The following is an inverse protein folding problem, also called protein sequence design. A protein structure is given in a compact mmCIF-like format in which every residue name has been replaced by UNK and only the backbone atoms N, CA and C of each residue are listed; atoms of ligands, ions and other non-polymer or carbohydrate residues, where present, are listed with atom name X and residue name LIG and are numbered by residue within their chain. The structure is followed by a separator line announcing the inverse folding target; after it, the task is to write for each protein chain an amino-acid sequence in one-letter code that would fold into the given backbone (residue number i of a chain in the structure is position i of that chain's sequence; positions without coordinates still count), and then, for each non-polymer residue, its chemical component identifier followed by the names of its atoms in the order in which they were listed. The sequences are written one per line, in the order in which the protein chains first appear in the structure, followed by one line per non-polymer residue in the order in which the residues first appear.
data_IF_511263154413
#
_entry.id   IF_511263154413
#
_cell.length_a   1.000
_cell.length_b   1.000
_cell.length_c   1.000
_cell.angle_alpha   90.00
_cell.angle_beta   90.00
_cell.angle_gamma   90.00
#
_symmetry.space_group_name_H-M   'P 1'
#
loop_
_entity.id
_entity.type
_entity.pdbx_description
1 polymer ?
#
# COMPACT_ATOMS: atom_id res chain seq x y z
N UNK A 1 0.78 50.80 43.50
CA UNK A 1 0.25 49.54 43.22
C UNK A 1 -0.98 49.54 41.69
N UNK A 2 -1.72 50.21 41.33
CA UNK A 2 -2.16 49.95 40.80
C UNK A 2 -1.93 49.69 39.19
N UNK A 3 -0.24 50.70 38.52
CA UNK A 3 0.00 51.06 37.45
C UNK A 3 0.35 49.08 37.46
N UNK A 4 0.93 48.83 38.30
CA UNK A 4 1.74 47.22 38.33
C UNK A 4 0.31 46.26 37.68
N UNK A 5 -0.71 46.36 38.37
CA UNK A 5 -1.98 45.40 38.03
C UNK A 5 -2.09 45.86 36.36
N UNK A 6 -2.09 47.15 36.03
CA UNK A 6 -2.74 47.47 34.83
C UNK A 6 -1.63 46.80 33.49
N UNK A 7 -0.35 46.88 33.67
CA UNK A 7 0.48 46.36 32.82
C UNK A 7 0.44 45.07 33.02
N UNK A 8 0.17 44.23 34.24
CA UNK A 8 -0.05 42.84 33.99
C UNK A 8 -1.27 42.22 33.35
N UNK A 9 -1.91 42.76 33.49
CA UNK A 9 -3.61 42.88 32.71
C UNK A 9 -3.22 43.12 30.96
N UNK A 10 -2.60 44.07 30.41
CA UNK A 10 -2.31 43.73 29.10
C UNK A 10 -1.41 42.91 28.87
N UNK A 11 -0.41 42.25 29.69
CA UNK A 11 0.14 41.05 29.53
C UNK A 11 -0.16 40.49 29.50
N UNK A 12 -1.03 39.65 29.95
CA UNK A 12 -2.38 38.59 30.05
C UNK A 12 -2.58 38.75 28.82
N UNK A 13 -3.21 39.69 28.36
CA UNK A 13 -4.18 40.36 27.09
C UNK A 13 -3.34 39.75 25.96
N UNK A 14 -2.11 40.13 25.85
CA UNK A 14 -1.44 40.23 24.74
C UNK A 14 -1.02 38.53 24.72
N UNK A 15 -0.86 37.85 25.59
CA UNK A 15 -0.20 36.55 25.46
C UNK A 15 -0.81 35.76 25.18
N UNK A 16 -2.69 35.91 25.70
CA UNK A 16 -3.78 34.88 24.95
C UNK A 16 -4.23 35.84 23.57
N UNK A 17 -3.86 37.02 22.97
CA UNK A 17 -4.03 37.13 21.61
C UNK A 17 -3.08 36.37 20.85
N UNK A 18 -1.54 35.92 21.58
CA UNK A 18 -0.92 34.81 20.63
C UNK A 18 -1.31 33.62 20.63
N UNK A 19 -1.95 33.30 21.82
CA UNK A 19 -2.06 31.68 21.77
C UNK A 19 -3.10 31.58 20.57
N UNK A 20 -4.13 32.37 20.52
CA UNK A 20 -4.90 32.14 19.96
C UNK A 20 -4.96 32.53 18.44
N UNK A 21 -3.82 32.83 17.83
CA UNK A 21 -3.52 33.40 16.81
C UNK A 21 -2.71 32.30 16.02
N UNK A 22 -1.66 31.66 17.62
CA UNK A 22 -0.85 30.15 16.98
C UNK A 22 -1.70 29.08 16.95
N UNK A 23 -2.90 29.22 17.50
CA UNK A 23 -3.55 27.33 17.40
C UNK A 23 -4.26 28.04 16.46
N UNK A 24 -4.75 29.06 15.55
CA UNK A 24 -5.42 29.06 14.08
C UNK A 24 -4.39 29.40 13.30
N UNK A 25 -3.00 29.66 13.10
CA UNK A 25 -1.95 29.03 12.34
C UNK A 25 -2.16 27.18 12.13
N UNK A 26 -1.42 26.76 13.21
CA UNK A 26 -1.54 25.39 13.50
C UNK A 26 -2.76 24.47 13.27
N UNK A 27 -4.01 24.89 12.82
CA UNK A 27 -4.92 24.73 12.40
C UNK A 27 -5.35 24.60 10.70
N UNK A 28 -4.50 25.98 9.93
CA UNK A 28 -4.74 26.00 8.76
C UNK A 28 -3.21 24.82 8.26
N UNK A 29 -2.42 24.69 9.28
CA UNK A 29 -0.87 23.33 8.80
C UNK A 29 -1.69 22.09 8.84
N UNK A 30 -2.45 21.92 9.38
CA UNK A 30 -2.76 19.92 9.77
C UNK A 30 -3.72 19.99 8.43
N UNK A 31 -4.53 20.96 7.53
CA UNK A 31 -4.70 20.40 6.27
C UNK A 31 -3.87 20.28 5.22
N UNK A 32 -3.08 19.93 5.40
CA UNK A 32 -1.97 19.67 4.24
C UNK A 32 -1.64 17.89 4.30
N UNK A 33 -1.40 17.62 6.27
CA UNK A 33 -0.96 16.09 6.14
C UNK A 33 -2.28 15.21 6.23
N UNK A 34 -3.08 15.74 5.95
CA UNK A 34 -4.61 14.60 6.15
C UNK A 34 -5.06 13.63 4.60
N UNK A 35 -4.24 14.49 3.71
CA UNK A 35 -4.84 14.35 2.19
C UNK A 35 -3.54 13.14 1.67
N UNK A 36 -3.41 12.62 2.51
CA UNK A 36 -2.23 11.48 2.41
C UNK A 36 -2.92 9.81 2.82
N UNK A 37 -3.53 10.18 3.88
CA UNK A 37 -4.49 8.50 4.17
C UNK A 37 -5.77 8.74 3.75
N UNK A 38 -6.47 9.82 3.53
CA UNK A 38 -7.78 9.17 3.45
C UNK A 38 -7.79 8.85 1.89
N UNK A 39 -8.73 7.63 2.05
CA UNK A 39 -9.61 7.32 0.41
C UNK A 39 -10.69 8.15 0.24
N UNK A 40 -10.29 8.83 -0.72
CA UNK A 40 -10.37 10.33 -1.11
C UNK A 40 -9.62 10.98 -1.23
N UNK A 41 -8.25 11.46 -2.57
CA UNK A 41 -7.94 12.51 -2.87
C UNK A 41 -8.52 12.66 -4.16
N UNK A 42 -8.05 13.81 -4.67
CA UNK A 42 -8.63 14.04 -6.33
C UNK A 42 -8.96 13.29 -7.32
N UNK A 43 -8.34 12.16 -7.75
CA UNK A 43 -8.91 10.86 -8.08
C UNK A 43 -10.07 10.09 -7.25
N UNK A 44 -10.78 10.69 -6.51
CA UNK A 44 -11.71 10.30 -6.28
C UNK A 44 -13.24 11.18 -6.61
N UNK A 45 -12.88 12.96 -6.47
CA UNK A 45 -13.48 13.53 -7.06
C UNK A 45 -14.08 13.08 -8.20
N UNK A 46 -13.75 12.54 -9.18
CA UNK A 46 -14.38 11.36 -10.34
C UNK A 46 -14.02 10.21 -11.10
N UNK A 47 -14.03 9.75 -9.95
CA UNK A 47 -14.05 8.08 -9.83
C UNK A 47 -15.22 7.43 -10.63
N UNK A 48 -16.11 7.73 -10.47
CA UNK A 48 -17.04 7.55 -11.99
C UNK A 48 -16.38 7.97 -13.26
N UNK A 49 -15.98 9.10 -13.84
CA UNK A 49 -15.50 9.92 -14.54
C UNK A 49 -14.04 8.58 -15.22
N UNK A 50 -13.54 8.02 -14.25
CA UNK A 50 -12.25 7.38 -14.16
C UNK A 50 -12.72 6.16 -15.07
N UNK A 51 -14.19 5.32 -13.99
CA UNK A 51 -14.58 3.81 -14.40
C UNK A 51 -15.22 4.45 -15.59
N UNK A 52 -15.82 5.16 -16.09
CA UNK A 52 -17.30 5.27 -17.08
C UNK A 52 -15.38 5.68 -18.48
N UNK A 53 -14.69 6.11 -18.33
CA UNK A 53 -13.78 5.94 -19.11
C UNK A 53 -12.81 4.79 -19.49
N UNK A 54 -12.97 3.69 -18.33
CA UNK A 54 -12.62 2.39 -18.69
C UNK A 54 -13.44 1.60 -19.02
N UNK A 55 -14.56 1.97 -18.65
CA UNK A 55 -16.00 1.34 -19.49
C UNK A 55 -16.50 1.37 -20.95
N UNK A 56 -16.17 2.77 -21.14
CA UNK A 56 -16.63 3.22 -22.55
C UNK A 56 -14.86 2.61 -23.15
N UNK A 57 -13.83 2.19 -22.73
CA UNK A 57 -12.25 1.92 -23.17
C UNK A 57 -12.96 0.25 -23.52
N UNK A 58 -13.29 -0.17 -22.44
CA UNK A 58 -13.59 -1.47 -22.54
C UNK A 58 -14.79 -2.16 -21.74
N UNK A 59 -16.23 -2.47 -22.51
CA UNK A 59 -17.11 -2.95 -21.43
C UNK A 59 -17.52 -4.24 -21.79
N UNK A 60 -16.50 -4.84 -21.50
CA UNK A 60 -17.00 -5.82 -21.39
C UNK A 60 -16.37 -6.93 -19.95
N UNK A 61 -17.18 -7.83 -19.00
CA UNK A 61 -17.07 -7.99 -17.86
C UNK A 61 -16.01 -9.04 -17.81
N UNK A 62 -15.81 -9.92 -18.83
CA UNK A 62 -14.83 -10.74 -18.77
C UNK A 62 -13.26 -9.88 -18.90
N UNK A 63 -12.97 -9.26 -19.54
CA UNK A 63 -11.79 -8.37 -19.36
C UNK A 63 -11.51 -7.73 -18.18
N UNK A 64 -12.08 -6.77 -17.64
CA UNK A 64 -12.28 -6.51 -16.49
C UNK A 64 -11.70 -7.12 -15.34
N UNK A 65 -12.46 -8.48 -15.52
CA UNK A 65 -12.49 -9.52 -14.10
C UNK A 65 -11.25 -10.04 -14.47
N UNK A 66 -10.59 -10.55 -15.75
CA UNK A 66 -8.88 -10.45 -15.73
C UNK A 66 -8.21 -9.27 -15.62
N UNK A 67 -8.48 -8.42 -15.86
CA UNK A 67 -7.72 -6.94 -14.93
C UNK A 67 -7.52 -7.42 -13.71
N UNK A 68 -8.61 -7.16 -13.13
CA UNK A 68 -8.68 -7.37 -11.54
C UNK A 68 -7.79 -8.48 -11.20
N UNK A 69 -7.87 -9.80 -11.48
CA UNK A 69 -6.91 -10.70 -11.25
C UNK A 69 -5.87 -10.59 -11.66
N UNK A 70 -4.92 -9.94 -12.64
CA UNK A 70 -3.84 -9.27 -13.20
C UNK A 70 -2.91 -8.84 -11.80
N UNK A 71 -3.74 -7.28 -11.56
CA UNK A 71 -3.53 -6.37 -10.90
C UNK A 71 -3.74 -7.12 -9.18
N UNK A 72 -4.17 -8.16 -9.11
CA UNK A 72 -4.05 -9.15 -7.71
C UNK A 72 -2.61 -10.03 -7.77
N UNK A 73 -2.08 -10.26 -8.50
CA UNK A 73 -0.88 -11.31 -9.11
C UNK A 73 0.18 -10.39 -8.78
N UNK A 74 0.05 -8.97 -9.60
CA UNK A 74 0.92 -8.40 -9.81
C UNK A 74 2.15 -7.71 -8.64
N UNK A 75 1.49 -7.46 -6.99
CA UNK A 75 2.14 -7.36 -5.89
C UNK A 75 3.03 -8.72 -5.48
N UNK A 76 2.67 -9.94 -5.95
CA UNK A 76 3.26 -11.23 -5.49
C UNK A 76 4.12 -11.69 -6.16
N UNK A 77 4.56 -11.28 -7.50
CA UNK A 77 4.91 -11.67 -8.59
C UNK A 77 6.70 -11.18 -8.49
N UNK A 78 7.40 -11.73 -9.46
CA UNK A 78 8.65 -11.43 -9.38
C UNK A 78 8.46 -10.00 -10.38
N UNK A 79 9.59 -8.89 -9.78
CA UNK A 79 9.52 -7.26 -10.80
C UNK A 79 9.44 -7.52 -12.27
N UNK A 80 10.22 -8.57 -13.46
CA UNK A 80 10.18 -8.38 -14.35
C UNK A 80 8.80 -9.12 -15.21
N UNK A 81 8.32 -10.03 -14.12
CA UNK A 81 6.73 -10.99 -14.78
C UNK A 81 5.75 -9.74 -14.21
N UNK A 82 5.52 -8.51 -13.12
CA UNK A 82 4.59 -7.65 -13.23
C UNK A 82 5.22 -6.15 -14.26
N UNK A 83 6.29 -6.04 -14.50
CA UNK A 83 6.18 -5.11 -15.63
C UNK A 83 5.96 -5.64 -17.11
N UNK A 84 6.01 -7.14 -17.61
CA UNK A 84 5.87 -7.52 -18.79
C UNK A 84 4.36 -7.66 -18.37
N UNK A 85 3.66 -8.00 -17.35
CA UNK A 85 1.77 -7.82 -16.99
C UNK A 85 1.56 -6.71 -17.15
N UNK A 86 1.88 -5.51 -16.75
CA UNK A 86 1.45 -4.24 -16.39
C UNK A 86 1.43 -3.89 -18.65
N UNK A 87 2.87 -3.99 -19.26
CA UNK A 87 2.95 -3.46 -20.10
C UNK A 87 1.49 -3.57 -21.11
N UNK A 88 1.08 -5.14 -21.10
CA UNK A 88 0.44 -6.42 -21.60
C UNK A 88 -1.31 -5.51 -21.47
N UNK A 89 -1.27 -5.53 -20.14
CA UNK A 89 -2.73 -5.39 -19.41
C UNK A 89 -3.09 -4.00 -20.16
N UNK A 90 -2.38 -2.83 -20.48
CA UNK A 90 -2.17 -1.61 -21.11
C UNK A 90 -2.40 -1.46 -22.55
N UNK A 91 -2.10 -2.43 -23.37
CA UNK A 91 -2.08 -2.99 -24.78
C UNK A 91 -3.61 -3.37 -24.97
N UNK A 92 -3.90 -4.51 -24.03
CA UNK A 92 -5.15 -5.30 -24.12
C UNK A 92 -6.39 -4.31 -24.13
N UNK A 93 -6.07 -3.42 -23.04
CA UNK A 93 -7.16 -2.27 -22.99
C UNK A 93 -7.21 -1.37 -24.22
N UNK A 94 -6.23 -1.19 -24.84
CA UNK A 94 -5.76 -0.14 -25.93
C UNK A 94 -6.63 -1.18 -27.68
N UNK A 95 -6.40 -2.46 -27.16
CA UNK A 95 -6.96 -2.88 -28.00
C UNK A 95 -8.42 -3.40 -28.52
N UNK A 96 -8.67 -3.31 -26.66
CA UNK A 96 -10.43 -3.70 -26.84
C UNK A 96 -11.31 -2.29 -26.79
N UNK A 97 -10.69 -1.27 -26.66
CA UNK A 97 -10.92 0.24 -27.16
C UNK A 97 -11.02 0.42 -29.04
N UNK A 98 -10.37 -0.18 -29.20
CA UNK A 98 -10.03 -0.34 -30.73
C UNK A 98 -11.04 -1.46 -31.50
N UNK A 99 -12.34 -1.88 -30.79
CA UNK A 99 -12.73 -3.17 -30.88
C UNK A 99 -12.91 -4.56 -31.40
N UNK A 100 -11.04 -4.61 -31.09
CA UNK A 100 -11.33 -6.23 -31.06
C UNK A 100 -11.31 -6.94 -29.06
N UNK A 101 -12.43 -7.26 -28.94
CA UNK A 101 -12.60 -7.58 -27.45
C UNK A 101 -12.01 -8.69 -27.48
N UNK A 102 -12.16 -10.07 -28.64
CA UNK A 102 -11.45 -11.50 -28.53
C UNK A 102 -9.77 -11.14 -28.71
N UNK A 103 -9.27 -10.28 -29.52
CA UNK A 103 -8.04 -9.91 -28.93
C UNK A 103 -7.39 -9.54 -27.95
N UNK A 104 -8.15 -8.63 -27.34
CA UNK A 104 -7.72 -7.91 -26.08
C UNK A 104 -7.71 -8.75 -24.81
N UNK A 105 -9.16 -9.99 -24.71
CA UNK A 105 -9.08 -11.40 -23.74
C UNK A 105 -8.13 -12.05 -24.09
N UNK A 106 -7.38 -12.60 -25.28
CA UNK A 106 -6.28 -13.15 -25.75
C UNK A 106 -4.80 -12.96 -24.74
N UNK A 107 -4.67 -11.41 -24.74
CA UNK A 107 -3.58 -10.71 -24.62
C UNK A 107 -3.90 -10.67 -22.68
N UNK A 108 -4.80 -10.29 -22.42
CA UNK A 108 -5.06 -10.43 -21.20
C UNK A 108 -5.03 -11.94 -20.23
N UNK A 109 -5.24 -12.84 -21.37
CA UNK A 109 -5.25 -13.87 -20.64
C UNK A 109 -3.72 -14.57 -20.45
N UNK A 110 -2.66 -14.08 -21.31
CA UNK A 110 -1.40 -14.11 -21.46
C UNK A 110 -0.83 -13.21 -20.47
N UNK A 111 -1.02 -12.31 -20.12
CA UNK A 111 -0.48 -11.47 -18.93
C UNK A 111 -0.84 -11.92 -17.53
N UNK A 112 -1.97 -12.70 -17.22
CA UNK A 112 -2.22 -13.40 -16.26
C UNK A 112 -1.31 -14.68 -16.00
N UNK A 113 -1.29 -15.26 -17.38
CA UNK A 113 -0.27 -16.43 -17.24
C UNK A 113 1.45 -16.31 -16.42
N UNK A 114 2.03 -14.72 -17.24
CA UNK A 114 3.28 -13.96 -17.15
C UNK A 114 3.11 -13.75 -15.83
N UNK A 115 2.09 -13.23 -14.70
CA UNK A 115 1.81 -12.85 -13.59
C UNK A 115 2.13 -13.91 -12.85
N UNK A 116 1.11 -15.24 -12.96
CA UNK A 116 1.75 -16.27 -12.07
C UNK A 116 2.57 -17.07 -12.02
N UNK A 117 3.24 -17.10 -13.30
CA UNK A 117 4.00 -17.77 -13.47
C UNK A 117 5.70 -17.39 -12.83
N UNK A 118 5.75 -15.96 -12.54
CA UNK A 118 6.52 -15.23 -11.77
C UNK A 118 5.77 -15.53 -10.58
N UNK A 119 5.20 -15.29 -10.04
CA UNK A 119 4.74 -15.93 -8.53
C UNK A 119 5.42 -16.77 -8.39
N UNK A 120 5.09 -17.82 -8.74
CA UNK A 120 5.83 -19.53 -8.53
C UNK A 120 6.83 -19.51 -8.52
N UNK A 121 8.25 -17.94 -9.36
CA UNK A 121 9.30 -18.30 -9.33
C UNK A 121 9.89 -17.80 -8.35
N UNK A 122 8.91 -16.46 -7.80
CA UNK A 122 9.07 -15.70 -6.62
C UNK A 122 9.38 -17.03 -5.52
N UNK A 123 7.97 -17.72 -5.35
CA UNK A 123 8.35 -18.64 -4.22
C UNK A 123 9.44 -19.40 -4.21
N UNK A 124 9.75 -20.11 -5.46
CA UNK A 124 10.88 -20.79 -5.72
C UNK A 124 12.17 -20.27 -5.21
N UNK A 125 12.14 -18.80 -5.18
CA UNK A 125 13.49 -17.93 -4.91
C UNK A 125 13.11 -17.97 -3.57
N UNK A 126 12.16 -18.14 -2.73
CA UNK A 126 12.20 -17.86 -1.64
C UNK A 126 12.61 -18.44 -1.00
N UNK A 127 12.07 -19.84 -1.10
CA UNK A 127 12.52 -21.10 -0.79
C UNK A 127 13.72 -21.74 -0.43
N UNK A 128 14.40 -21.43 -1.55
CA UNK A 128 15.93 -21.55 -2.03
C UNK A 128 16.43 -20.30 -0.97
N UNK A 129 16.03 -19.42 -1.02
CA UNK A 129 17.04 -17.74 0.36
C UNK A 129 16.62 -18.31 1.50
N UNK A 130 15.53 -19.31 1.95
CA UNK A 130 15.73 -19.55 3.45
C UNK A 130 16.33 -20.74 4.03
N UNK A 131 16.32 -21.88 3.12
CA UNK A 131 17.34 -22.82 2.94
C UNK A 131 18.87 -22.87 3.10
N UNK A 132 18.98 -21.33 2.17
CA UNK A 132 20.67 -20.79 2.79
C UNK A 132 20.73 -19.74 4.17
N UNK A 133 19.48 -19.17 4.36
CA UNK A 133 19.48 -19.14 5.52
C UNK A 133 19.31 -19.48 6.61
N UNK A 134 19.38 -20.35 6.72
CA UNK A 134 19.24 -21.91 7.75
C UNK A 134 20.74 -22.57 7.93
N UNK A 135 21.16 -22.75 6.52
CA UNK A 135 22.49 -22.90 6.65
C UNK A 135 23.65 -22.00 7.38
N UNK A 136 23.63 -20.78 7.10
CA UNK A 136 24.30 -19.87 7.88
C UNK A 136 23.99 -20.12 9.06
N UNK A 137 23.08 -20.02 9.27
CA UNK A 137 22.57 -19.76 11.09
C UNK A 137 22.65 -20.95 11.98
N UNK A 138 23.18 -21.95 11.40
CA UNK A 138 23.34 -23.27 11.96
C UNK A 138 24.85 -22.86 11.74
N UNK A 139 25.70 -22.55 11.06
CA UNK A 139 27.31 -22.48 11.66
C UNK A 139 27.26 -21.15 12.64
N UNK A 140 26.77 -20.52 13.05
CA UNK A 140 26.94 -19.37 13.92
C UNK A 140 26.63 -19.84 15.58
N UNK A 141 26.00 -21.02 16.05
CA UNK A 141 25.34 -21.37 17.18
C UNK A 141 26.38 -22.23 17.89
N UNK A 142 27.87 -22.53 17.93
CA UNK A 142 28.18 -23.22 18.99
C UNK A 142 28.29 -22.40 20.33
N UNK A 143 27.48 -22.51 20.67
CA UNK A 143 27.20 -22.78 21.90
C UNK A 143 26.61 -23.83 22.76
N UNK A 144 27.09 -24.90 23.56
CA UNK A 144 26.79 -25.32 24.71
C UNK A 144 25.92 -24.67 25.69
N UNK A 145 24.71 -25.06 25.61
CA UNK A 145 24.04 -25.18 27.06
C UNK A 145 23.09 -26.17 27.15
N UNK A 146 23.32 -27.05 28.61
CA UNK A 146 22.84 -27.72 28.77
C UNK A 146 20.90 -27.45 29.40
N UNK A 147 20.27 -28.36 29.80
CA UNK A 147 19.14 -28.29 30.44
C UNK A 147 19.41 -27.43 31.78
N UNK A 148 17.90 -26.20 31.25
CA UNK A 148 17.17 -26.19 32.52
C UNK A 148 15.78 -24.96 32.04
N UNK A 149 14.79 -25.94 32.94
CA UNK A 149 13.26 -25.25 33.04
C UNK A 149 13.34 -23.73 33.33
N UNK A 150 12.99 -22.91 32.70
CA UNK A 150 12.09 -21.54 33.71
C UNK A 150 11.21 -20.98 32.56
N UNK A 151 9.99 -21.21 32.86
CA UNK A 151 8.86 -20.32 32.12
C UNK A 151 8.76 -18.57 32.72
N UNK A 152 9.51 -18.46 32.42
CA UNK A 152 8.86 -16.96 32.48
C UNK A 152 7.94 -16.13 31.16
N UNK A 153 6.31 -16.57 31.55
CA UNK A 153 5.41 -15.53 32.15
C UNK A 153 4.84 -14.74 30.70
N UNK A 154 4.94 -15.04 29.72
CA UNK A 154 4.50 -14.14 28.15
C UNK A 154 3.46 -15.25 27.67
N UNK A 155 1.97 -14.96 28.06
CA UNK A 155 0.86 -15.75 27.52
C UNK A 155 0.91 -15.33 26.06
N UNK A 156 0.83 -16.51 25.31
CA UNK A 156 0.92 -16.17 23.73
C UNK A 156 -0.36 -15.61 23.25
N UNK A 157 -0.26 -14.91 22.13
CA UNK A 157 -1.30 -13.59 21.70
C UNK A 157 -2.48 -14.38 20.95
N UNK A 158 -2.32 -15.96 20.69
CA UNK A 158 -3.09 -16.79 19.77
C UNK A 158 -4.58 -17.37 20.66
N UNK A 159 -4.64 -16.88 22.10
CA UNK A 159 -5.55 -17.27 22.84
C UNK A 159 -6.59 -16.61 23.18
N UNK A 160 -6.81 -15.77 22.85
CA UNK A 160 -7.93 -14.30 22.89
C UNK A 160 -8.82 -14.32 21.49
N UNK A 161 -8.94 -15.52 20.54
CA UNK A 161 -9.94 -15.40 19.81
C UNK A 161 -11.44 -16.66 19.84
#
# INVERSE_FOLDING_TARGET
MILLTMIRLIMIRLIMIRLIVGVFFISLALQVSAQQQQAGNAASSDTEGTFQALIDACDDVDALMLRARIRLQLPRTTEDAAGKAESMLEQAFATCGGGDLEGAKAQLTEALSIAEAGVSEKFEMAETTVAAQEASVNQGNGRTDETDDASDGASPWWKFW
#
